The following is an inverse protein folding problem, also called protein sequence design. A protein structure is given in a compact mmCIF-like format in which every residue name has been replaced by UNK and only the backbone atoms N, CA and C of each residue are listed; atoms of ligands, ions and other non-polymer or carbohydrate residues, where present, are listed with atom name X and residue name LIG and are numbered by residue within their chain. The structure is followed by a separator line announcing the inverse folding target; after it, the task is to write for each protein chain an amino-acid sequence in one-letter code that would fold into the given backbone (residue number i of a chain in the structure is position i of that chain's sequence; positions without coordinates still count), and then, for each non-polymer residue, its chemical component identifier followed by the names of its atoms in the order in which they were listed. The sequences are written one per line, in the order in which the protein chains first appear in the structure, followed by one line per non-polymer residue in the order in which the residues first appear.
data_IF_072976389629
#
_entry.id   IF_072976389629
#
_cell.length_a   1.000
_cell.length_b   1.000
_cell.length_c   1.000
_cell.angle_alpha   90.00
_cell.angle_beta   90.00
_cell.angle_gamma   90.00
#
_symmetry.space_group_name_H-M   'P 1'
#
loop_
_entity.id
_entity.type
_entity.pdbx_description
1 polymer ?
#
# COMPACT_ATOMS: atom_id res chain seq x y z
N UNK A 1 25.49 3.42 -9.42
CA UNK A 1 24.35 3.94 -9.31
C UNK A 1 23.66 3.20 -7.81
N UNK A 2 22.71 3.59 -7.07
CA UNK A 2 22.38 2.54 -5.71
C UNK A 2 21.53 1.46 -6.67
N UNK A 3 22.11 0.43 -6.18
CA UNK A 3 21.25 -0.80 -6.49
C UNK A 3 20.20 -0.96 -5.88
N UNK A 4 19.16 -0.11 -6.44
CA UNK A 4 17.95 -0.44 -5.64
C UNK A 4 17.30 -1.80 -5.15
N UNK A 5 17.20 -1.83 -3.98
CA UNK A 5 16.30 -2.92 -3.48
C UNK A 5 15.59 -4.08 -4.21
N UNK A 6 15.96 -4.68 -4.29
CA UNK A 6 14.84 -5.72 -5.89
C UNK A 6 13.53 -5.76 -5.50
N UNK A 7 13.08 -5.15 -4.28
CA UNK A 7 11.69 -5.68 -4.40
C UNK A 7 11.34 -4.03 -4.42
N UNK A 8 12.19 -3.03 -4.23
CA UNK A 8 11.38 -1.54 -4.63
C UNK A 8 11.54 -1.62 -6.35
N UNK A 9 12.58 -2.28 -6.86
CA UNK A 9 12.56 -2.25 -7.94
C UNK A 9 11.19 -2.42 -8.98
N UNK A 10 10.01 -3.64 -8.54
CA UNK A 10 9.28 -4.35 -8.39
C UNK A 10 8.22 -3.89 -8.25
N UNK A 11 8.20 -2.62 -7.24
CA UNK A 11 6.93 -1.87 -7.00
C UNK A 11 7.21 -0.70 -7.86
N UNK A 12 8.03 0.15 -8.43
CA UNK A 12 8.32 0.69 -8.87
C UNK A 12 7.44 0.60 -10.41
N UNK A 13 8.35 -0.89 -10.96
CA UNK A 13 7.64 -1.58 -12.11
C UNK A 13 5.74 -1.81 -11.92
N UNK A 14 5.41 -2.00 -10.91
CA UNK A 14 4.21 -2.13 -10.79
C UNK A 14 3.23 -0.74 -10.89
N UNK A 15 3.88 0.46 -10.62
CA UNK A 15 3.37 1.55 -10.26
C UNK A 15 3.51 2.16 -11.55
N UNK A 16 4.36 1.98 -12.45
CA UNK A 16 4.38 2.31 -13.88
C UNK A 16 3.12 1.46 -14.55
N UNK A 17 2.54 0.52 -13.90
CA UNK A 17 1.73 -0.16 -14.78
C UNK A 17 0.50 -0.06 -14.38
N UNK A 18 0.08 0.33 -12.91
CA UNK A 18 -1.14 0.92 -12.78
C UNK A 18 -1.14 2.18 -13.00
N UNK A 19 -0.29 3.37 -13.71
CA UNK A 19 -0.39 4.68 -13.90
C UNK A 19 -0.47 4.77 -15.66
N UNK A 20 0.00 3.49 -15.90
CA UNK A 20 -0.54 3.17 -17.40
C UNK A 20 -2.00 2.55 -17.90
N UNK A 21 -2.50 2.12 -17.11
CA UNK A 21 -3.71 1.75 -16.73
C UNK A 21 -4.29 2.74 -16.47
N UNK A 22 -5.77 2.40 -17.06
CA UNK A 22 -6.90 3.57 -17.02
C UNK A 22 -7.71 3.65 -15.64
N UNK A 23 -7.08 2.31 -14.75
CA UNK A 23 -7.92 2.47 -13.33
C UNK A 23 -6.86 3.09 -12.62
N UNK A 24 -7.95 4.31 -12.39
CA UNK A 24 -7.62 5.11 -10.55
C UNK A 24 -7.32 4.37 -9.97
N UNK A 25 -6.48 3.52 -9.77
CA UNK A 25 -6.06 2.83 -8.17
C UNK A 25 -5.82 3.49 -7.23
N UNK A 26 -6.79 3.99 -6.09
CA UNK A 26 -6.40 4.91 -4.77
C UNK A 26 -5.62 4.03 -3.71
N UNK A 27 -5.68 4.99 -2.79
CA UNK A 27 -5.01 4.45 -1.54
C UNK A 27 -6.13 3.30 -0.93
N UNK A 28 -7.31 4.01 -0.55
CA UNK A 28 -8.18 3.02 -0.22
C UNK A 28 -8.50 1.80 -0.92
N UNK A 29 -8.13 1.15 -1.94
CA UNK A 29 -8.21 -0.02 -2.64
C UNK A 29 -6.98 -0.46 -2.20
N UNK A 30 -5.59 0.41 -2.29
CA UNK A 30 -4.35 -0.71 -1.78
C UNK A 30 -4.41 -1.10 -0.21
N UNK A 31 -5.27 -0.57 0.61
CA UNK A 31 -5.77 -0.55 1.87
C UNK A 31 -6.34 -1.72 2.26
N UNK A 32 -7.41 -1.90 1.28
CA UNK A 32 -8.23 -2.73 1.29
C UNK A 32 -7.58 -4.43 0.75
N UNK A 33 -6.98 -4.15 -0.40
CA UNK A 33 -5.94 -5.56 -0.79
C UNK A 33 -5.02 -5.89 0.37
N UNK A 34 -4.50 -4.87 0.79
CA UNK A 34 -3.29 -5.38 2.04
C UNK A 34 -4.43 -6.04 3.62
N UNK A 35 -5.37 -5.53 3.67
CA UNK A 35 -6.14 -6.08 4.93
C UNK A 35 -6.79 -7.24 4.36
N UNK A 36 -7.37 -7.26 3.28
CA UNK A 36 -8.02 -8.51 2.71
C UNK A 36 -6.90 -9.89 2.55
N UNK A 37 -5.52 -9.83 2.37
CA UNK A 37 -4.98 -10.27 2.28
C UNK A 37 -3.85 -10.67 3.78
N UNK A 38 -3.85 -9.72 4.79
CA UNK A 38 -3.60 -10.12 5.99
C UNK A 38 -4.53 -11.34 6.59
N UNK A 39 -5.79 -10.93 6.48
CA UNK A 39 -6.86 -11.37 7.23
C UNK A 39 -6.41 -12.79 6.91
N UNK A 40 -6.70 -13.22 5.15
CA UNK A 40 -6.00 -14.74 4.64
C UNK A 40 -4.63 -15.17 4.95
N UNK A 41 -3.96 -14.06 5.52
CA UNK A 41 -2.37 -14.73 5.48
C UNK A 41 -2.18 -14.86 7.12
N UNK A 42 -2.75 -14.21 7.88
CA UNK A 42 -2.60 -14.26 9.47
C UNK A 42 -2.25 -15.55 10.26
N UNK A 43 -2.55 -16.35 9.93
CA UNK A 43 -1.61 -18.10 9.97
C UNK A 43 -0.75 -17.92 10.03
N UNK A 44 0.00 -17.58 8.97
CA UNK A 44 0.76 -18.01 8.27
C UNK A 44 1.93 -17.07 8.79
N UNK A 45 1.77 -15.46 9.57
CA UNK A 45 2.79 -14.45 10.08
C UNK A 45 2.92 -14.94 11.10
N UNK A 46 4.44 -14.26 10.80
CA UNK A 46 4.97 -13.65 12.55
C UNK A 46 4.24 -12.76 13.23
N UNK A 47 4.35 -12.49 14.75
CA UNK A 47 3.93 -11.68 15.46
C UNK A 47 4.73 -10.18 14.82
N UNK A 48 6.11 -10.46 14.44
CA UNK A 48 6.77 -9.39 13.83
C UNK A 48 6.58 -9.17 11.86
N UNK A 49 5.71 -10.12 11.29
CA UNK A 49 5.05 -9.81 10.16
C UNK A 49 4.20 -8.81 10.04
N UNK A 50 2.90 -9.22 11.20
CA UNK A 50 2.18 -8.83 11.47
C UNK A 50 1.91 -7.17 11.54
N UNK A 51 2.98 -6.56 13.20
CA UNK A 51 3.52 -5.80 13.56
C UNK A 51 4.09 -4.69 12.24
N UNK A 52 4.87 -5.18 10.66
CA UNK A 52 5.67 -4.30 9.90
C UNK A 52 4.22 -4.35 8.95
N UNK A 53 3.34 -5.41 8.96
CA UNK A 53 2.78 -4.98 7.69
C UNK A 53 0.99 -3.97 8.32
N UNK A 54 1.08 -4.10 9.50
CA UNK A 54 0.08 -3.11 10.40
C UNK A 54 0.78 -1.46 10.14
N UNK A 55 1.66 -1.13 10.41
CA UNK A 55 2.56 -0.36 10.06
C UNK A 55 2.24 0.06 8.68
N UNK A 56 2.78 -0.85 8.06
CA UNK A 56 2.14 -0.31 6.33
C UNK A 56 1.35 0.41 5.85
N UNK A 57 0.24 -0.72 6.37
CA UNK A 57 -1.62 -0.28 6.56
C UNK A 57 -2.06 1.34 6.82
N UNK A 58 -1.10 1.10 8.49
CA UNK A 58 -1.16 2.47 9.11
C UNK A 58 -0.91 3.49 8.54
N UNK A 59 0.17 3.82 7.90
CA UNK A 59 0.77 4.81 6.56
C UNK A 59 0.43 5.13 5.80
N UNK A 60 -0.68 4.07 4.73
CA UNK A 60 -1.22 4.03 3.76
C UNK A 60 -2.98 4.98 4.11
N UNK A 61 -3.09 4.65 5.51
CA UNK A 61 -4.66 4.63 6.06
C UNK A 61 -4.90 6.43 6.67
N UNK A 62 -3.39 6.92 6.79
CA UNK A 62 -3.05 8.14 7.52
C UNK A 62 -2.99 9.45 6.14
N UNK A 63 -2.47 9.01 5.10
CA UNK A 63 -2.12 9.20 4.16
C UNK A 63 -3.39 9.94 2.94
N UNK A 64 -4.18 8.48 3.19
CA UNK A 64 -5.74 8.61 2.55
C UNK A 64 -6.40 9.62 3.36
N UNK A 65 -6.55 9.83 4.62
CA UNK A 65 -7.34 10.46 5.18
C UNK A 65 -6.87 12.19 5.10
N UNK A 66 -5.80 12.04 5.03
CA UNK A 66 -4.85 13.49 4.91
C UNK A 66 -5.54 13.97 3.18
N UNK A 67 -5.33 13.22 2.30
CA UNK A 67 -6.03 13.54 0.75
C UNK A 67 -7.62 13.60 0.98
N UNK A 68 -8.09 12.78 1.49
CA UNK A 68 -9.74 13.34 2.20
C UNK A 68 -10.27 14.40 2.55
N UNK A 69 -9.25 14.67 3.70
CA UNK A 69 -9.07 16.12 4.35
C UNK A 69 -9.03 17.63 3.66
N UNK A 70 -8.12 17.24 2.40
CA UNK A 70 -7.74 18.26 1.47
C UNK A 70 -8.92 18.49 0.30
N UNK A 71 -9.25 17.42 0.13
CA UNK A 71 -10.75 17.77 -0.74
C UNK A 71 -11.79 17.82 -0.53
N UNK A 72 -12.08 17.81 0.87
CA UNK A 72 -13.12 18.11 1.74
C UNK A 72 -12.71 19.33 1.68
N UNK A 73 -11.95 20.37 1.83
CA UNK A 73 -11.84 21.82 2.06
C UNK A 73 -11.70 22.26 1.01
N UNK A 74 -11.75 22.31 -0.48
CA UNK A 74 -12.02 23.06 -1.55
C UNK A 74 -13.41 23.29 -1.64
#
# INVERSE_FOLDING_TARGET
MADLHPMIQLFEDRAKVLDASAQKADLDEGIVLLAGWLEGAKEWLSEDDIAILSEVGAIMYQEGLLARRMRGKS
#
